data_IF_698505184340
#
_entry.id   IF_698505184340
#
_cell.length_a   1.000
_cell.length_b   1.000
_cell.length_c   1.000
_cell.angle_alpha   90.00
_cell.angle_beta   90.00
_cell.angle_gamma   90.00
#
_symmetry.space_group_name_H-M   'P 1'
#
loop_
_entity.id
_entity.type
_entity.pdbx_description
1 polymer ?
#
# COMPACT_ATOMS: atom_id res chain seq x y z
N UNK A 1 23.84 -14.70 20.94
CA UNK A 1 22.68 -13.95 20.66
C UNK A 1 21.34 -14.51 20.28
N UNK A 2 20.45 -14.84 21.34
CA UNK A 2 19.31 -15.54 20.84
C UNK A 2 18.48 -14.38 19.47
N UNK A 3 18.38 -14.38 18.29
CA UNK A 3 18.12 -13.62 17.56
C UNK A 3 16.64 -13.35 17.23
N UNK A 4 15.93 -12.20 17.87
CA UNK A 4 14.52 -12.17 18.07
C UNK A 4 13.74 -11.96 16.39
N UNK A 5 13.44 -13.07 16.09
CA UNK A 5 12.43 -13.10 14.76
C UNK A 5 11.28 -13.02 15.30
N UNK A 6 10.52 -11.68 14.58
CA UNK A 6 8.95 -11.84 14.38
C UNK A 6 8.58 -11.87 13.20
N UNK A 7 8.26 -13.24 13.57
CA UNK A 7 7.56 -14.02 12.17
C UNK A 7 6.07 -13.54 11.11
N UNK A 8 5.55 -12.83 12.41
CA UNK A 8 4.51 -12.03 11.89
C UNK A 8 4.98 -11.20 10.85
N UNK A 9 6.28 -10.39 11.92
CA UNK A 9 6.43 -9.07 10.84
C UNK A 9 6.96 -9.15 9.40
N UNK A 10 7.92 -10.09 9.78
CA UNK A 10 8.56 -10.91 8.31
C UNK A 10 7.55 -10.96 7.47
N UNK A 11 6.52 -11.78 7.56
CA UNK A 11 5.47 -12.65 6.87
C UNK A 11 4.77 -11.60 6.56
N UNK A 12 4.48 -10.64 7.17
CA UNK A 12 3.81 -9.42 6.24
C UNK A 12 4.50 -8.28 5.60
N UNK A 13 5.59 -8.17 6.12
CA UNK A 13 6.76 -7.39 5.15
C UNK A 13 7.07 -8.28 3.62
N UNK A 14 6.85 -9.44 3.42
CA UNK A 14 7.09 -10.15 2.18
C UNK A 14 6.20 -9.74 1.46
N UNK A 15 4.73 -10.33 2.07
CA UNK A 15 3.40 -10.19 1.56
C UNK A 15 3.25 -9.37 1.12
N UNK A 16 3.64 -7.72 1.66
CA UNK A 16 3.61 -6.22 1.16
C UNK A 16 4.30 -6.28 0.33
N UNK A 17 5.30 -7.02 0.04
CA UNK A 17 6.51 -6.73 -1.03
C UNK A 17 5.71 -7.59 -2.52
N UNK A 18 5.56 -8.30 -2.55
CA UNK A 18 4.88 -8.78 -3.36
C UNK A 18 3.46 -8.18 -3.89
N UNK A 19 2.82 -7.29 -2.92
CA UNK A 19 1.90 -6.48 -2.91
C UNK A 19 2.23 -5.30 -3.75
N UNK A 20 3.49 -5.06 -3.45
CA UNK A 20 3.51 -3.45 -3.54
C UNK A 20 4.20 -4.11 -5.54
N UNK A 21 4.93 -4.72 -5.49
CA UNK A 21 5.48 -5.37 -7.18
C UNK A 21 4.02 -5.53 -8.16
N UNK A 22 2.83 -6.42 -7.54
CA UNK A 22 2.07 -6.83 -8.31
C UNK A 22 0.73 -5.28 -8.20
N UNK A 23 1.10 -4.63 -7.59
CA UNK A 23 0.30 -3.08 -7.97
C UNK A 23 0.79 -2.19 -8.84
N UNK A 24 2.34 -2.38 -8.71
CA UNK A 24 2.96 -1.69 -9.63
C UNK A 24 2.77 -2.14 -11.08
N UNK A 25 2.75 -3.07 -11.24
CA UNK A 25 3.00 -3.90 -12.55
C UNK A 25 1.44 -3.85 -13.16
N UNK A 26 0.54 -5.17 -12.58
CA UNK A 26 -0.76 -4.31 -12.65
C UNK A 26 -1.23 -2.74 -12.93
N UNK A 27 -0.93 -1.66 -12.58
CA UNK A 27 -0.79 -0.67 -12.89
C UNK A 27 -0.44 -0.40 -14.66
N UNK A 28 1.00 -0.69 -14.41
CA UNK A 28 1.82 -0.68 -16.21
C UNK A 28 1.08 -1.14 -16.87
N UNK A 29 0.93 -2.76 -16.72
CA UNK A 29 0.20 -3.50 -17.79
C UNK A 29 -1.41 -3.37 -18.08
N UNK A 30 -2.23 -2.59 -17.33
CA UNK A 30 -3.52 -2.85 -17.38
C UNK A 30 -3.97 -1.44 -17.40
N UNK A 31 -3.83 -0.99 -16.14
CA UNK A 31 -4.49 0.55 -15.87
C UNK A 31 -3.78 1.73 -16.97
N UNK A 32 -2.34 1.57 -17.07
CA UNK A 32 -2.17 3.03 -18.14
C UNK A 32 -1.52 2.31 -19.19
N UNK A 33 -1.99 1.22 -19.54
CA UNK A 33 -1.55 0.45 -20.85
C UNK A 33 -3.19 0.97 -22.30
N UNK A 34 -4.21 0.92 -20.86
CA UNK A 34 -5.16 1.19 -21.67
C UNK A 34 -5.74 3.20 -21.48
N UNK A 35 -5.02 3.29 -20.69
CA UNK A 35 -5.24 5.12 -20.48
C UNK A 35 -4.21 5.54 -21.85
N UNK A 36 -3.31 5.19 -22.12
CA UNK A 36 -2.26 5.41 -23.34
C UNK A 36 -2.58 5.26 -24.61
N UNK A 37 -3.32 4.66 -24.95
CA UNK A 37 -4.20 3.97 -26.44
C UNK A 37 -5.43 5.22 -26.04
N UNK A 38 -6.00 5.35 -24.95
CA UNK A 38 -7.22 6.64 -24.96
C UNK A 38 -7.16 8.25 -25.62
N UNK A 39 -6.17 8.34 -26.16
CA UNK A 39 -5.90 9.47 -26.73
C UNK A 39 -6.17 10.54 -25.15
N UNK A 40 -5.55 10.36 -23.87
CA UNK A 40 -6.37 11.07 -22.95
C UNK A 40 -5.33 12.29 -23.06
N UNK A 41 -5.68 13.81 -22.25
CA UNK A 41 -4.97 14.75 -22.14
C UNK A 41 -3.77 14.61 -21.30
N UNK A 42 -3.08 14.52 -21.23
CA UNK A 42 -1.67 14.74 -20.46
C UNK A 42 -1.83 15.02 -19.14
N UNK A 43 -2.73 15.91 -18.47
CA UNK A 43 -3.18 16.14 -17.32
C UNK A 43 -3.79 15.59 -16.66
N UNK A 44 -4.85 14.75 -17.21
CA UNK A 44 -5.53 13.08 -16.83
C UNK A 44 -4.80 11.92 -16.48
N UNK A 45 -3.18 12.07 -17.36
CA UNK A 45 -2.73 10.76 -17.36
C UNK A 45 -2.27 11.17 -16.33
N UNK A 46 -1.51 12.56 -15.79
CA UNK A 46 -0.69 12.39 -14.15
C UNK A 46 -1.48 12.64 -13.05
N UNK A 47 -3.02 12.80 -13.41
CA UNK A 47 -3.32 12.65 -12.23
C UNK A 47 -4.27 11.74 -11.38
N UNK A 48 -3.51 10.45 -12.23
CA UNK A 48 -3.78 9.52 -12.24
C UNK A 48 -2.72 8.38 -11.96
N UNK A 49 -1.40 8.66 -12.53
CA UNK A 49 -0.69 7.61 -12.44
C UNK A 49 0.43 8.56 -11.65
N UNK A 50 0.41 9.64 -11.07
CA UNK A 50 1.10 9.85 -9.86
C UNK A 50 0.79 9.75 -8.39
N UNK A 51 -0.23 9.52 -8.22
CA UNK A 51 -1.05 8.78 -6.82
C UNK A 51 -0.64 7.39 -6.94
N UNK A 52 -1.53 6.76 -7.91
CA UNK A 52 -0.78 5.19 -8.23
C UNK A 52 0.66 5.24 -7.37
N UNK A 53 1.51 5.26 -7.96
CA UNK A 53 3.21 5.26 -8.07
C UNK A 53 3.60 5.41 -6.03
N UNK A 54 3.11 6.71 -6.04
CA UNK A 54 2.88 6.91 -4.73
C UNK A 54 2.44 5.89 -3.86
N UNK A 55 1.45 4.95 -4.08
CA UNK A 55 0.90 3.75 -3.44
C UNK A 55 1.92 2.52 -3.25
N UNK A 56 2.41 2.62 -4.45
CA UNK A 56 3.62 1.08 -4.75
C UNK A 56 4.97 1.71 -4.23
N UNK A 57 5.33 3.18 -4.00
CA UNK A 57 6.25 3.35 -3.23
C UNK A 57 5.60 3.24 -2.06
N UNK A 58 4.86 3.38 -1.56
CA UNK A 58 4.21 3.42 0.40
C UNK A 58 4.55 2.04 0.24
N UNK A 59 3.63 1.22 -0.07
CA UNK A 59 3.83 -0.54 -0.10
C UNK A 59 5.49 -1.15 -0.10
N UNK A 60 6.20 -0.43 -0.79
CA UNK A 60 6.96 -1.03 -0.68
C UNK A 60 8.22 -0.91 0.48
N UNK A 61 8.18 0.83 0.95
CA UNK A 61 8.52 1.14 2.02
C UNK A 61 8.29 0.98 3.21
N UNK A 62 7.09 0.80 3.30
CA UNK A 62 6.01 -0.32 4.48
C UNK A 62 6.43 -1.77 4.61
N UNK A 63 6.72 -2.17 3.41
CA UNK A 63 7.23 -4.29 3.51
C UNK A 63 9.08 -3.89 4.07
N UNK A 64 9.93 -3.00 3.68
CA UNK A 64 11.08 -2.75 4.40
C UNK A 64 10.94 -2.42 5.40
N UNK A 65 10.16 -1.74 6.36
CA UNK A 65 10.09 -1.23 7.54
C UNK A 65 9.78 -2.54 8.51
N UNK A 66 8.78 -3.42 7.57
CA UNK A 66 8.06 -4.28 8.10
C UNK A 66 9.32 -5.89 8.69
N UNK A 67 9.91 -5.87 6.96
CA UNK A 67 11.02 -6.86 6.94
C UNK A 67 12.68 -6.58 8.50
N UNK A 68 13.02 -5.23 8.19
CA UNK A 68 13.71 -5.04 9.06
C UNK A 68 12.91 -4.68 10.95
N UNK A 69 12.14 -4.49 10.84
CA UNK A 69 11.15 -4.54 12.37
C UNK A 69 11.03 -6.26 12.80
N UNK A 70 11.14 -6.73 12.09
CA UNK A 70 11.10 -8.76 12.58
C UNK A 70 12.23 -8.79 13.10
N UNK A 71 13.71 -8.52 12.97
CA UNK A 71 14.91 -8.62 13.17
C UNK A 71 15.15 -7.74 14.71
N UNK A 72 14.20 -6.42 14.84
CA UNK A 72 14.25 -5.67 15.95
C UNK A 72 13.56 -5.54 17.12
N UNK A 73 13.48 -5.45 18.53
CA UNK A 73 13.21 -5.39 19.53
C UNK A 73 11.83 -4.52 19.51
N UNK A 74 12.43 -3.16 18.91
CA UNK A 74 11.28 -1.94 19.82
C UNK A 74 10.75 -1.69 18.05
N UNK A 75 9.26 -2.24 17.55
CA UNK A 75 8.79 -2.06 16.52
C UNK A 75 7.54 -1.32 16.11
N UNK A 76 7.36 -0.30 17.31
CA UNK A 76 5.79 0.11 17.54
C UNK A 76 5.82 1.45 16.51
N UNK A 77 6.93 2.19 16.50
CA UNK A 77 7.02 3.74 15.90
C UNK A 77 6.89 3.34 14.71
N UNK A 78 7.86 2.43 13.80
CA UNK A 78 7.92 1.95 12.59
C UNK A 78 6.41 1.24 12.23
N UNK A 79 5.23 0.85 12.95
CA UNK A 79 3.93 -0.11 12.31
C UNK A 79 3.50 1.01 12.64
N UNK A 80 3.22 2.09 13.73
CA UNK A 80 2.47 3.39 13.50
C UNK A 80 2.26 4.55 12.12
N UNK A 81 3.68 4.62 11.64
CA UNK A 81 4.47 5.47 10.89
C UNK A 81 3.99 5.09 9.66
N UNK A 82 4.14 3.57 9.54
CA UNK A 82 3.73 2.79 8.05
C UNK A 82 1.69 3.02 8.23
N UNK A 83 1.18 2.84 9.10
CA UNK A 83 0.03 3.16 9.17
C UNK A 83 -0.70 4.21 9.32
N UNK A 84 -0.04 5.54 9.63
CA UNK A 84 0.09 6.94 9.34
C UNK A 84 -0.16 6.90 7.54
N UNK A 85 1.27 6.87 7.37
CA UNK A 85 1.14 6.83 5.92
C UNK A 85 0.40 6.38 5.07
N UNK A 86 -0.21 5.25 5.41
CA UNK A 86 -1.21 4.65 4.74
C UNK A 86 -2.61 5.00 4.47
N UNK A 87 -2.79 5.20 5.56
CA UNK A 87 -4.17 5.79 6.26
C UNK A 87 -4.15 7.18 5.19
N UNK A 88 -3.21 7.91 5.65
CA UNK A 88 -2.84 9.53 4.90
C UNK A 88 -2.97 8.90 3.08
N UNK A 89 -2.77 8.55 2.43
CA UNK A 89 -2.49 8.21 0.88
C UNK A 89 -4.25 7.79 0.59
N UNK A 90 -4.74 6.52 1.54
CA UNK A 90 -5.70 6.28 1.39
C UNK A 90 -6.74 7.13 0.98
N UNK A 91 -6.83 8.47 2.14
CA UNK A 91 -7.54 9.62 2.31
C UNK A 91 -7.35 10.41 1.06
N UNK A 92 -6.29 10.61 0.77
CA UNK A 92 -5.31 11.61 -0.59
C UNK A 92 -5.98 10.91 -2.11
N UNK A 93 -6.24 9.83 -2.07
CA UNK A 93 -6.99 8.95 -3.21
C UNK A 93 -7.98 8.77 -3.34
N UNK A 94 -8.91 8.45 -2.29
CA UNK A 94 -10.34 9.05 -2.13
C UNK A 94 -10.74 10.16 -2.59
N UNK A 95 -10.09 11.44 -2.12
CA UNK A 95 -10.65 12.97 -2.26
C UNK A 95 -10.17 13.21 -3.62
N UNK A 96 -9.04 12.32 -4.25
CA UNK A 96 -8.60 12.60 -5.68
C UNK A 96 -10.18 12.05 -6.67
N UNK A 97 -10.47 10.78 -6.17
CA UNK A 97 -11.73 10.02 -6.97
C UNK A 97 -12.84 10.60 -6.91
N UNK A 98 -13.33 11.17 -5.77
CA UNK A 98 -14.19 11.82 -5.06
C UNK A 98 -14.56 13.06 -6.49
N UNK A 99 -13.26 13.85 -6.38
CA UNK A 99 -13.13 15.00 -7.28
C UNK A 99 -13.24 15.37 -8.94
N UNK A 100 -12.64 14.62 -9.04
CA UNK A 100 -12.09 14.13 -10.69
C UNK A 100 -13.30 13.03 -11.29
N UNK A 101 -14.19 12.35 -10.49
CA UNK A 101 -14.00 10.78 -11.24
C UNK A 101 -15.71 10.80 -11.70
N UNK A 102 -16.01 10.95 -12.79
CA UNK A 102 -17.23 9.90 -12.82
C UNK A 102 -17.20 8.65 -12.87
N UNK A 103 -18.46 7.96 -12.79
CA UNK A 103 -18.51 6.48 -13.05
C UNK A 103 -17.39 5.44 -12.99
N UNK A 104 -16.61 6.02 -14.36
CA UNK A 104 -15.61 4.92 -14.74
C UNK A 104 -14.20 5.20 -13.85
N UNK A 105 -13.73 6.01 -13.37
CA UNK A 105 -12.22 6.21 -12.33
C UNK A 105 -12.72 5.70 -11.30
N UNK A 106 -14.65 5.24 -10.77
CA UNK A 106 -14.41 4.89 -9.47
C UNK A 106 -14.01 2.87 -9.61
N UNK A 107 -14.62 2.96 -10.48
CA UNK A 107 -14.20 1.13 -11.01
C UNK A 107 -12.63 0.90 -10.87
N UNK A 108 -12.29 1.30 -11.60
CA UNK A 108 -10.83 1.10 -11.97
C UNK A 108 -9.88 1.51 -10.46
N UNK A 109 -10.29 2.47 -9.78
CA UNK A 109 -9.65 2.57 -8.41
C UNK A 109 -10.08 1.14 -7.21
N UNK A 110 -10.90 0.36 -7.50
CA UNK A 110 -11.24 -0.91 -6.79
C UNK A 110 -10.23 -1.31 -6.27
N UNK A 111 -8.97 -2.05 -7.10
CA UNK A 111 -8.08 -2.69 -6.67
C UNK A 111 -6.91 -2.14 -5.68
N UNK A 112 -6.83 -0.98 -6.44
CA UNK A 112 -6.05 0.22 -4.94
C UNK A 112 -6.86 0.33 -3.67
N UNK A 113 -8.23 -0.08 -3.52
CA UNK A 113 -9.01 0.10 -2.05
C UNK A 113 -9.23 -0.72 -1.28
N UNK A 114 -8.91 -2.09 -2.13
CA UNK A 114 -8.90 -3.67 -2.03
C UNK A 114 -7.26 -3.78 -1.34
N UNK A 115 -6.59 -3.06 -1.55
CA UNK A 115 -5.12 -3.19 -1.44
C UNK A 115 -4.81 -2.53 -0.49
N UNK A 116 -4.93 -1.50 0.04
CA UNK A 116 -5.49 -0.67 1.28
C UNK A 116 -6.66 -1.45 2.47
N UNK A 117 -7.46 -1.92 2.07
CA UNK A 117 -7.84 -2.62 3.09
C UNK A 117 -7.44 -3.98 3.86
N UNK A 118 -6.34 -4.60 2.72
CA UNK A 118 -5.19 -5.88 3.16
C UNK A 118 -4.70 -5.08 4.32
N UNK A 119 -3.68 -4.25 3.32
CA UNK A 119 -2.51 -3.25 4.38
C UNK A 119 -3.30 -2.84 5.96
N UNK A 120 -4.52 -2.08 5.59
CA UNK A 120 -4.37 -1.93 7.52
C UNK A 120 -5.08 -3.07 8.18
N UNK A 121 -5.30 -4.04 7.65
CA UNK A 121 -6.09 -5.29 8.30
C UNK A 121 -4.51 -6.35 8.74
N UNK A 122 -3.88 -5.98 7.76
CA UNK A 122 -2.53 -6.95 8.44
C UNK A 122 -1.97 -5.70 9.02
N UNK A 123 -1.76 -4.66 9.51
CA UNK A 123 -1.23 -3.61 10.41
C UNK A 123 -1.75 -4.12 11.42
N UNK A 124 -2.86 -4.00 11.55
CA UNK A 124 -4.00 -4.36 12.89
C UNK A 124 -3.82 -5.83 13.70
N UNK A 125 -3.77 -6.48 12.42
CA UNK A 125 -3.52 -8.11 13.12
C UNK A 125 -1.93 -8.56 13.51
N UNK A 126 -1.42 -7.51 13.50
CA UNK A 126 0.04 -7.62 13.91
C UNK A 126 0.25 -7.05 15.30
N UNK A 127 -0.50 -6.04 15.37
CA UNK A 127 -0.38 -5.49 16.80
C UNK A 127 -1.56 -6.34 18.12
N UNK A 128 -2.21 -6.96 17.67
CA UNK A 128 -3.06 -8.24 18.39
C UNK A 128 -1.90 -9.45 19.02
N UNK A 129 -1.61 -9.99 18.16
CA UNK A 129 -0.87 -10.89 18.32
C UNK A 129 0.34 -10.89 19.25
N UNK A 130 0.88 -9.81 19.59
CA UNK A 130 2.11 -9.08 20.45
C UNK A 130 1.34 -8.91 21.70
N UNK A 131 0.36 -8.56 21.66
CA UNK A 131 -0.59 -8.45 23.44
C UNK A 131 -0.59 -9.57 23.88
N UNK A 132 -1.11 -10.34 23.33
CA UNK A 132 -1.83 -11.76 23.46
C UNK A 132 -0.85 -12.81 23.74
N UNK A 133 0.24 -12.46 23.69
CA UNK A 133 1.91 -13.06 24.01
C UNK A 133 2.87 -12.23 24.91
N UNK A 134 2.16 -11.36 25.38
CA UNK A 134 2.84 -11.21 27.00
C UNK A 134 1.85 -11.58 28.04
#
# INVERSE_FOLDING_TARGET
MKGYLNEYALTAGLLLLCMAVAHAVYGEMVVFNDLRFMSFDRALFATIYLPWHQISLVLLLSAIGLVISSFKREYKPIQYFVLFVTISNLAIFLVTILRNSGKALFFQAWPQVFFFLILVLLIVLGQRKKEANR
#
